data_IF_347161542724
#
_entry.id   IF_347161542724
#
_cell.length_a   1.000
_cell.length_b   1.000
_cell.length_c   1.000
_cell.angle_alpha   90.00
_cell.angle_beta   90.00
_cell.angle_gamma   90.00
#
_symmetry.space_group_name_H-M   'P 1'
#
loop_
_entity.id
_entity.type
_entity.pdbx_description
1 polymer ?
#
# COMPACT_ATOMS: atom_id res chain seq x y z
N UNK A 1 -39.09 -33.04 7.48
CA UNK A 1 -40.24 -32.19 6.94
C UNK A 1 -40.40 -31.88 6.03
N UNK A 2 -41.51 -32.40 5.06
CA UNK A 2 -42.04 -32.41 3.63
C UNK A 2 -42.84 -30.86 3.76
N UNK A 3 -42.89 -29.95 2.92
CA UNK A 3 -42.93 -29.51 2.03
C UNK A 3 -43.26 -28.22 0.94
N UNK A 4 -43.38 -28.09 -0.39
CA UNK A 4 -43.81 -27.10 -1.35
C UNK A 4 -43.05 -26.03 -1.65
N UNK A 5 -42.77 -25.91 -2.81
CA UNK A 5 -43.18 -26.03 -4.08
C UNK A 5 -44.70 -25.09 -4.52
N UNK A 6 -44.34 -24.91 -5.75
CA UNK A 6 -45.04 -23.99 -6.59
C UNK A 6 -45.10 -22.21 -6.33
N UNK A 7 -45.03 -21.11 -7.70
CA UNK A 7 -45.66 -21.46 -8.65
C UNK A 7 -45.53 -20.50 -10.09
N UNK A 8 -45.22 -20.89 -11.09
CA UNK A 8 -44.77 -19.97 -12.29
C UNK A 8 -46.23 -19.55 -12.73
N UNK A 9 -45.71 -18.32 -13.07
CA UNK A 9 -46.74 -17.39 -13.68
C UNK A 9 -45.96 -16.86 -15.07
N UNK A 10 -46.27 -17.33 -16.74
CA UNK A 10 -45.97 -17.01 -17.52
C UNK A 10 -47.21 -16.53 -17.96
N UNK A 11 -47.08 -15.44 -19.20
CA UNK A 11 -47.79 -15.48 -20.75
C UNK A 11 -48.51 -13.98 -20.59
N UNK A 12 -49.09 -12.78 -21.60
CA UNK A 12 -48.23 -13.69 -23.15
C UNK A 12 -48.29 -11.68 -23.49
N UNK A 13 -47.74 -12.02 -25.02
CA UNK A 13 -47.57 -10.96 -26.18
C UNK A 13 -48.54 -10.33 -26.44
N UNK A 14 -47.99 -9.02 -27.48
CA UNK A 14 -49.12 -8.73 -28.03
C UNK A 14 -48.42 -7.86 -29.63
N UNK A 15 -48.96 -8.62 -30.32
CA UNK A 15 -48.48 -8.23 -32.23
C UNK A 15 -48.19 -6.63 -32.70
N UNK A 16 -47.43 -6.36 -33.29
CA UNK A 16 -47.09 -6.71 -34.98
C UNK A 16 -48.00 -5.04 -35.55
N UNK A 17 -47.05 -5.02 -36.82
CA UNK A 17 -46.79 -4.32 -38.00
C UNK A 17 -46.29 -2.72 -37.90
N UNK A 18 -45.41 -2.79 -38.49
CA UNK A 18 -45.64 -2.96 -40.10
C UNK A 18 -45.43 -1.86 -41.10
N UNK A 19 -44.33 -1.29 -41.71
CA UNK A 19 -44.03 -0.71 -43.09
C UNK A 19 -42.81 -0.71 -43.40
N UNK A 20 -42.49 -0.37 -44.21
CA UNK A 20 -41.42 -0.35 -45.42
C UNK A 20 -41.81 1.34 -45.96
N UNK A 21 -41.14 2.07 -46.40
CA UNK A 21 -40.92 2.83 -48.24
C UNK A 21 -40.34 4.34 -47.63
N UNK A 22 -39.47 3.95 -48.21
CA UNK A 22 -38.76 5.38 -49.48
C UNK A 22 -38.45 6.75 -49.21
N UNK A 23 -37.04 6.94 -49.28
CA UNK A 23 -36.25 7.77 -49.67
C UNK A 23 -37.19 9.70 -50.42
N UNK A 24 -36.96 9.90 -49.83
CA UNK A 24 -36.85 11.04 -50.76
C UNK A 24 -35.95 12.30 -49.75
N UNK A 25 -34.74 12.88 -51.02
CA UNK A 25 -33.60 13.81 -50.81
C UNK A 25 -34.76 15.12 -50.81
N UNK A 26 -34.67 16.06 -49.42
CA UNK A 26 -34.53 17.49 -49.82
C UNK A 26 -33.27 18.28 -49.61
N UNK A 27 -32.92 19.08 -50.46
CA UNK A 27 -31.74 20.05 -50.49
C UNK A 27 -32.63 21.14 -49.34
N UNK A 28 -31.63 21.33 -48.98
CA UNK A 28 -31.35 22.85 -48.28
C UNK A 28 -30.49 23.46 -48.28
N UNK A 29 -30.59 24.26 -48.66
CA UNK A 29 -29.66 25.93 -49.43
C UNK A 29 -29.13 26.66 -48.12
N UNK A 30 -27.88 26.85 -48.09
CA UNK A 30 -27.65 27.82 -47.15
C UNK A 30 -27.93 29.19 -47.51
N UNK A 31 -27.92 30.45 -46.65
CA UNK A 31 -28.35 31.44 -46.99
C UNK A 31 -26.58 32.11 -46.79
N UNK A 32 -25.83 33.12 -47.33
CA UNK A 32 -24.42 33.51 -46.77
C UNK A 32 -24.41 34.16 -45.95
N UNK A 33 -22.60 34.19 -45.98
CA UNK A 33 -22.12 35.10 -44.77
C UNK A 33 -22.88 36.49 -44.51
N UNK A 34 -22.52 36.67 -42.99
CA UNK A 34 -22.30 38.26 -41.89
C UNK A 34 -22.30 37.78 -40.50
N UNK A 35 -21.30 38.31 -39.84
CA UNK A 35 -19.85 39.21 -40.16
C UNK A 35 -19.13 38.95 -38.83
N UNK A 36 -18.16 39.45 -39.32
CA UNK A 36 -16.58 39.14 -38.70
C UNK A 36 -16.53 39.93 -37.26
N UNK A 37 -16.72 38.97 -36.16
CA UNK A 37 -16.30 38.79 -35.21
C UNK A 37 -14.52 38.85 -34.56
N UNK A 38 -14.19 39.78 -34.02
CA UNK A 38 -13.29 40.40 -34.15
C UNK A 38 -12.34 39.57 -33.52
N UNK A 39 -10.81 39.37 -34.03
CA UNK A 39 -10.08 38.15 -33.41
C UNK A 39 -9.35 38.74 -31.41
N UNK A 40 -10.02 39.40 -30.67
CA UNK A 40 -9.81 39.86 -29.32
C UNK A 40 -10.31 38.76 -28.38
N UNK A 41 -11.25 38.21 -28.71
CA UNK A 41 -12.45 37.56 -28.01
C UNK A 41 -11.83 35.73 -27.56
N UNK A 42 -11.31 35.11 -29.15
CA UNK A 42 -10.78 33.74 -29.08
C UNK A 42 -10.54 33.29 -28.00
N UNK A 43 -9.15 33.83 -27.29
CA UNK A 43 -8.35 33.07 -26.00
C UNK A 43 -9.85 33.09 -24.97
N UNK A 44 -10.37 34.23 -24.80
CA UNK A 44 -11.16 33.91 -23.42
C UNK A 44 -12.24 32.61 -23.75
N UNK A 45 -13.24 32.84 -24.35
CA UNK A 45 -13.81 32.16 -25.36
C UNK A 45 -13.32 30.33 -25.53
N UNK A 46 -12.07 30.29 -25.63
CA UNK A 46 -11.73 29.11 -26.26
C UNK A 46 -11.14 28.42 -24.34
N UNK A 47 -10.76 29.59 -23.03
CA UNK A 47 -10.18 29.14 -21.88
C UNK A 47 -11.60 28.94 -21.39
N UNK A 48 -13.09 29.52 -21.64
CA UNK A 48 -14.01 29.02 -20.99
C UNK A 48 -15.08 27.91 -21.42
N UNK A 49 -14.47 27.41 -22.78
CA UNK A 49 -15.26 26.20 -23.51
C UNK A 49 -14.33 25.09 -22.49
N UNK A 50 -13.10 25.08 -22.34
CA UNK A 50 -11.65 23.91 -22.06
C UNK A 50 -12.20 24.06 -20.35
N UNK A 51 -12.77 25.14 -20.02
CA UNK A 51 -13.01 24.60 -18.39
C UNK A 51 -14.26 24.40 -18.51
N UNK A 52 -15.41 24.33 -19.65
CA UNK A 52 -16.85 23.45 -19.54
C UNK A 52 -16.54 22.25 -20.06
N UNK A 53 -15.06 21.42 -20.81
CA UNK A 53 -14.83 20.18 -21.06
C UNK A 53 -14.36 19.44 -19.76
N UNK A 54 -13.65 19.96 -19.08
CA UNK A 54 -13.12 19.20 -18.45
C UNK A 54 -14.42 19.59 -17.14
N UNK A 55 -15.07 18.69 -17.52
CA UNK A 55 -16.34 18.91 -16.17
C UNK A 55 -15.20 18.29 -14.88
N UNK A 56 -15.27 18.85 -13.89
CA UNK A 56 -14.66 17.72 -13.20
C UNK A 56 -15.58 16.30 -12.40
N UNK A 57 -15.45 15.04 -12.84
CA UNK A 57 -15.78 14.19 -12.33
C UNK A 57 -16.89 14.78 -11.07
N UNK A 58 -18.61 14.27 -11.31
CA UNK A 58 -19.53 15.11 -10.36
C UNK A 58 -19.33 14.47 -9.36
N UNK A 59 -18.61 14.76 -8.09
CA UNK A 59 -17.86 14.72 -7.00
C UNK A 59 -18.03 13.58 -5.98
N UNK A 60 -19.35 13.00 -6.23
CA UNK A 60 -19.44 12.22 -5.95
C UNK A 60 -19.33 10.71 -6.25
N UNK A 61 -18.67 10.93 -7.34
CA UNK A 61 -17.54 9.73 -8.73
C UNK A 61 -17.05 9.21 -7.62
N UNK A 62 -16.11 10.13 -7.18
CA UNK A 62 -14.48 10.21 -5.89
C UNK A 62 -15.09 9.91 -4.45
N UNK A 63 -16.68 9.62 -3.85
CA UNK A 63 -16.60 8.59 -2.54
C UNK A 63 -15.92 8.11 -2.51
N UNK A 64 -15.58 6.95 -2.94
CA UNK A 64 -15.05 5.46 -2.69
C UNK A 64 -13.23 6.24 -2.53
N UNK A 65 -12.92 7.26 -2.64
CA UNK A 65 -11.85 7.48 -2.37
C UNK A 65 -11.67 8.13 -0.95
N UNK A 66 -12.83 8.49 -0.21
CA UNK A 66 -12.93 8.79 0.94
C UNK A 66 -13.62 8.35 1.50
N UNK A 67 -14.16 7.10 1.94
CA UNK A 67 -15.19 6.43 2.32
C UNK A 67 -14.47 5.59 3.27
N UNK A 68 -13.36 5.11 3.52
CA UNK A 68 -12.82 3.96 4.11
C UNK A 68 -11.91 4.79 5.00
N UNK A 69 -11.94 6.11 5.45
CA UNK A 69 -10.98 7.00 6.40
C UNK A 69 -11.74 8.05 7.50
N UNK A 70 -12.99 7.98 7.27
CA UNK A 70 -13.90 9.31 8.34
C UNK A 70 -14.75 8.46 9.17
N UNK A 71 -14.22 8.61 10.80
CA UNK A 71 -15.35 8.79 11.69
C UNK A 71 -16.06 9.93 11.39
N UNK A 72 -17.17 9.78 11.06
CA UNK A 72 -18.25 11.31 10.74
C UNK A 72 -18.15 12.47 11.66
N UNK A 73 -17.32 13.18 11.72
CA UNK A 73 -17.00 14.21 12.29
C UNK A 73 -16.04 13.89 13.03
N UNK A 74 -14.83 15.11 13.16
CA UNK A 74 -13.40 14.77 14.14
C UNK A 74 -13.48 15.93 15.28
N UNK A 75 -13.67 15.34 16.66
CA UNK A 75 -13.14 15.85 17.84
C UNK A 75 -12.08 16.36 17.80
N UNK A 76 -11.65 17.61 18.36
CA UNK A 76 -10.20 18.49 18.17
C UNK A 76 -9.22 17.49 18.89
N UNK A 77 -9.50 16.09 19.41
CA UNK A 77 -8.29 15.18 20.25
C UNK A 77 -7.90 14.63 18.90
N UNK A 78 -8.89 13.99 17.94
CA UNK A 78 -8.82 13.46 16.73
C UNK A 78 -8.59 14.03 15.69
N UNK A 79 -8.62 15.36 15.29
CA UNK A 79 -7.46 16.34 14.67
C UNK A 79 -6.41 16.58 14.70
N UNK A 80 -6.06 16.47 15.76
CA UNK A 80 -4.46 16.51 16.81
C UNK A 80 -3.69 15.42 16.20
N UNK A 81 -4.38 14.18 16.95
CA UNK A 81 -3.85 12.92 16.13
C UNK A 81 -3.46 12.80 14.77
N UNK A 82 -4.34 13.16 13.90
CA UNK A 82 -4.62 12.72 12.54
C UNK A 82 -3.50 13.84 11.71
N UNK A 83 -2.99 15.26 12.68
CA UNK A 83 -1.85 15.90 12.03
C UNK A 83 -0.34 15.39 12.63
N UNK A 84 -0.22 14.98 13.84
CA UNK A 84 0.87 14.08 13.73
C UNK A 84 1.28 12.72 13.50
N UNK A 85 0.28 11.79 13.10
CA UNK A 85 0.22 10.75 12.64
C UNK A 85 1.39 10.17 11.98
N UNK A 86 1.98 11.10 10.97
CA UNK A 86 3.27 10.65 10.39
C UNK A 86 4.38 11.89 10.33
N UNK A 87 4.45 12.41 11.77
CA UNK A 87 5.81 13.27 12.02
C UNK A 87 7.02 12.87 11.64
N UNK A 88 6.87 11.35 12.19
CA UNK A 88 8.14 10.35 12.53
C UNK A 88 7.79 9.72 11.08
N UNK A 89 7.41 9.43 9.80
CA UNK A 89 7.55 9.18 8.90
C UNK A 89 8.78 9.28 8.03
N UNK A 90 9.56 8.12 7.68
CA UNK A 90 10.52 8.27 6.32
C UNK A 90 10.19 8.86 5.04
N UNK A 91 11.22 9.01 4.22
CA UNK A 91 11.48 9.22 2.74
C UNK A 91 10.43 8.31 2.17
N UNK A 92 10.65 7.21 2.10
CA UNK A 92 10.00 6.00 1.69
C UNK A 92 8.92 5.54 2.44
N UNK A 93 8.39 5.77 3.40
CA UNK A 93 7.22 5.15 3.91
C UNK A 93 5.81 6.42 3.30
N UNK A 94 5.01 5.22 3.01
CA UNK A 94 3.55 5.53 2.28
C UNK A 94 2.53 6.92 3.53
N UNK A 95 3.11 7.82 2.80
CA UNK A 95 1.82 8.70 3.73
C UNK A 95 0.69 9.13 3.08
N UNK A 96 -0.92 8.86 3.54
CA UNK A 96 -1.67 8.87 2.74
C UNK A 96 -1.54 10.49 2.05
N UNK A 97 -2.02 10.93 0.70
CA UNK A 97 -2.45 12.45 0.36
C UNK A 97 -2.99 13.12 1.15
N UNK A 98 -3.91 12.35 1.96
CA UNK A 98 -5.20 13.03 2.72
C UNK A 98 -4.38 13.80 3.98
N UNK A 99 -3.34 12.74 4.53
CA UNK A 99 -2.84 14.08 5.47
C UNK A 99 -1.84 14.76 5.56
N UNK A 100 -1.18 14.21 4.07
CA UNK A 100 -0.15 15.98 3.73
C UNK A 100 -0.93 16.94 3.30
N UNK A 101 -2.35 16.67 2.66
CA UNK A 101 -2.85 18.20 2.11
C UNK A 101 -3.53 18.53 3.33
N UNK A 102 -4.25 17.79 4.24
CA UNK A 102 -4.75 18.24 5.11
C UNK A 102 -3.60 19.05 6.64
N UNK A 103 -2.14 18.56 6.86
CA UNK A 103 -0.77 19.01 7.28
C UNK A 103 -0.97 20.48 7.04
N UNK A 104 -0.42 20.45 5.38
CA UNK A 104 -0.34 21.47 5.04
C UNK A 104 -1.65 22.83 5.00
N UNK A 105 -2.72 22.67 4.80
CA UNK A 105 -4.08 23.16 5.53
C UNK A 105 -4.23 23.44 6.45
N UNK A 106 -3.47 23.34 7.45
CA UNK A 106 -3.76 23.44 8.97
C UNK A 106 -2.58 24.38 9.32
N UNK A 107 -0.88 23.79 8.56
CA UNK A 107 0.05 24.98 8.77
C UNK A 107 -0.09 26.17 7.99
N UNK A 108 -1.42 26.32 6.58
CA UNK A 108 -1.62 27.54 6.49
C UNK A 108 -2.29 28.53 7.20
N UNK A 109 -3.61 27.51 7.57
CA UNK A 109 -4.57 28.29 9.00
C UNK A 109 -3.33 28.90 10.29
N UNK A 110 -2.49 28.14 10.67
CA UNK A 110 -1.49 28.33 11.77
C UNK A 110 -0.46 29.94 11.50
N UNK A 111 -0.39 29.52 10.32
CA UNK A 111 0.59 31.03 9.57
C UNK A 111 -0.25 32.35 9.31
N UNK A 112 -1.73 32.16 9.34
CA UNK A 112 -2.41 33.11 8.93
C UNK A 112 -3.16 33.46 10.33
N UNK A 113 -3.43 33.08 11.42
CA UNK A 113 -3.97 33.69 12.50
C UNK A 113 -2.87 33.22 13.36
N UNK A 114 -2.59 33.68 14.20
CA UNK A 114 -2.00 33.43 15.47
C UNK A 114 -2.68 32.73 16.44
N UNK A 115 -2.67 31.51 17.17
CA UNK A 115 -3.69 30.86 18.12
C UNK A 115 -5.09 30.20 17.27
N UNK A 116 -5.04 29.34 18.29
CA UNK A 116 -6.25 28.33 17.99
C UNK A 116 -6.98 28.89 18.95
N UNK A 117 -7.88 29.92 18.30
CA UNK A 117 -9.49 30.43 18.60
C UNK A 117 -10.19 29.22 18.23
N UNK A 118 -11.41 30.01 18.38
CA UNK A 118 -12.74 29.09 18.09
C UNK A 118 -12.88 28.73 16.31
N UNK A 119 -12.56 29.97 15.38
CA UNK A 119 -12.36 30.44 14.11
C UNK A 119 -11.28 29.65 13.65
N UNK A 120 -9.77 29.12 14.40
CA UNK A 120 -8.88 28.63 13.77
C UNK A 120 -9.62 26.49 13.90
N UNK A 121 -10.00 26.47 14.91
CA UNK A 121 -11.10 25.05 15.49
C UNK A 121 -11.65 24.69 14.10
N UNK A 122 -12.42 25.97 14.02
CA UNK A 122 -13.28 25.77 12.79
C UNK A 122 -12.80 25.63 11.49
N UNK A 123 -11.48 26.05 11.18
CA UNK A 123 -11.38 25.95 9.94
C UNK A 123 -10.29 24.76 9.70
N UNK A 124 -9.79 24.38 10.75
CA UNK A 124 -9.39 23.04 10.76
C UNK A 124 -10.20 22.06 10.71
N UNK A 125 -11.54 21.67 11.35
CA UNK A 125 -12.85 20.97 10.55
C UNK A 125 -12.73 20.92 9.76
N UNK A 126 -13.04 22.40 8.91
CA UNK A 126 -13.24 22.67 7.26
C UNK A 126 -12.42 21.59 6.67
N UNK A 127 -11.02 21.94 7.04
CA UNK A 127 -9.96 21.34 6.28
C UNK A 127 -9.67 19.75 6.21
N UNK A 128 -10.43 19.21 7.60
CA UNK A 128 -11.07 17.81 7.60
C UNK A 128 -11.86 17.52 6.79
N UNK A 129 -13.07 17.80 6.55
CA UNK A 129 -13.78 17.96 5.74
C UNK A 129 -13.28 17.34 4.12
N UNK A 130 -12.71 18.63 3.71
CA UNK A 130 -12.19 18.75 2.44
C UNK A 130 -11.44 17.59 2.14
N UNK A 131 -10.51 16.68 3.06
CA UNK A 131 -9.31 16.06 3.16
C UNK A 131 -9.62 14.56 3.47
N UNK A 132 -11.11 14.41 4.10
CA UNK A 132 -11.28 12.91 4.82
C UNK A 132 -12.62 12.69 4.21
N UNK A 133 -13.51 13.70 4.16
CA UNK A 133 -15.33 13.57 3.98
C UNK A 133 -15.83 13.32 2.85
N UNK A 134 -17.04 12.72 2.56
CA UNK A 134 -17.31 12.28 1.42
C UNK A 134 -18.02 13.72 1.18
N UNK A 135 -18.64 13.61 -0.53
CA UNK A 135 -18.41 15.19 -1.44
C UNK A 135 -19.91 15.80 -0.66
N UNK A 136 -21.06 15.35 0.11
CA UNK A 136 -22.17 15.49 0.42
C UNK A 136 -21.57 16.85 1.66
N UNK A 137 -20.88 16.08 2.81
CA UNK A 137 -20.44 17.16 4.14
C UNK A 137 -19.24 18.01 2.98
N UNK A 138 -18.51 17.77 2.25
CA UNK A 138 -17.85 19.04 1.62
C UNK A 138 -18.83 20.08 1.28
N UNK A 139 -19.29 19.65 0.61
CA UNK A 139 -20.34 20.66 0.02
C UNK A 139 -21.22 21.62 1.13
N UNK A 140 -21.31 20.75 1.77
CA UNK A 140 -22.25 21.48 3.02
C UNK A 140 -21.02 22.83 4.13
N UNK A 141 -19.78 22.19 3.64
CA UNK A 141 -18.71 23.09 4.32
C UNK A 141 -18.49 24.34 3.03
N UNK A 142 -18.43 24.05 1.64
CA UNK A 142 -18.17 24.87 0.82
C UNK A 142 -19.43 26.20 1.48
N UNK A 143 -20.39 25.94 2.05
CA UNK A 143 -21.76 26.78 1.55
C UNK A 143 -21.64 27.33 2.66
N UNK A 144 -21.07 26.70 4.58
CA UNK A 144 -20.50 28.25 5.50
C UNK A 144 -19.35 29.33 5.55
N UNK A 145 -18.41 28.34 4.32
CA UNK A 145 -17.48 29.44 4.31
C UNK A 145 -17.34 30.37 3.15
N UNK A 146 -18.50 30.53 2.45
CA UNK A 146 -18.57 31.60 1.09
C UNK A 146 -18.76 32.89 1.61
N UNK A 147 -18.29 33.40 2.71
CA UNK A 147 -17.74 34.74 3.14
C UNK A 147 -16.43 34.88 2.63
N UNK A 148 -15.36 33.75 3.12
CA UNK A 148 -13.86 33.41 2.97
C UNK A 148 -13.34 32.84 1.58
N UNK A 149 -13.79 33.69 0.78
CA UNK A 149 -13.38 33.53 -1.02
C UNK A 149 -11.61 33.03 -0.45
N UNK A 150 -11.03 33.08 -0.48
CA UNK A 150 -9.30 32.62 -0.26
C UNK A 150 -9.41 31.38 0.70
N UNK A 151 -10.17 31.12 1.07
CA UNK A 151 -10.10 30.01 2.27
C UNK A 151 -10.90 28.56 1.43
N UNK A 152 -12.13 29.30 0.86
CA UNK A 152 -13.09 28.20 0.50
C UNK A 152 -11.73 27.61 -0.90
N UNK A 153 -11.78 28.82 -1.57
CA UNK A 153 -10.41 28.40 -2.80
C UNK A 153 -9.32 27.22 -2.40
N UNK A 154 -9.21 27.54 -1.15
CA UNK A 154 -7.90 26.91 -0.28
C UNK A 154 -8.54 25.37 -0.21
N UNK A 155 -9.69 24.91 0.11
CA UNK A 155 -10.20 23.68 0.06
C UNK A 155 -10.40 22.89 -0.73
N UNK A 156 -11.31 23.77 -2.18
CA UNK A 156 -11.36 23.22 -3.23
C UNK A 156 -10.18 22.87 -4.14
N UNK A 157 -8.80 23.69 -3.89
CA UNK A 157 -7.60 22.84 -4.70
C UNK A 157 -7.57 21.82 -3.68
N UNK A 158 -7.19 21.76 -2.86
CA UNK A 158 -6.93 20.63 -1.61
C UNK A 158 -7.84 19.62 -1.95
N UNK A 159 -8.90 19.54 -2.14
CA UNK A 159 -9.70 18.00 -2.76
C UNK A 159 -9.69 17.67 -3.76
N UNK A 160 -9.09 18.46 -4.59
CA UNK A 160 -8.72 18.98 -6.60
C UNK A 160 -7.45 17.56 -6.44
N UNK A 161 -6.50 18.23 -5.77
CA UNK A 161 -5.35 17.45 -5.69
C UNK A 161 -4.89 16.11 -5.07
N UNK A 162 -5.66 16.22 -3.90
CA UNK A 162 -6.26 15.03 -3.46
C UNK A 162 -6.57 13.89 -4.40
N UNK A 163 -7.64 14.51 -5.18
CA UNK A 163 -8.63 13.34 -6.35
C UNK A 163 -6.95 12.56 -6.89
N UNK A 164 -6.50 14.22 -7.72
CA UNK A 164 -5.20 13.72 -8.52
C UNK A 164 -4.18 12.60 -7.96
N UNK A 165 -4.08 13.19 -6.71
CA UNK A 165 -2.87 11.97 -6.05
C UNK A 165 -3.42 10.36 -5.99
N UNK A 166 -4.83 10.45 -5.57
CA UNK A 166 -5.46 9.05 -5.24
C UNK A 166 -5.73 8.22 -6.43
N UNK A 167 -6.19 9.22 -7.84
CA UNK A 167 -6.92 8.24 -8.82
C UNK A 167 -5.96 7.11 -9.46
N UNK A 168 -4.59 7.58 -9.57
CA UNK A 168 -3.79 6.52 -10.12
C UNK A 168 -3.41 5.87 -9.44
N UNK A 169 -3.46 5.27 -7.40
CA UNK A 169 -3.59 4.51 -6.74
C UNK A 169 -4.69 3.55 -6.88
N UNK A 170 -5.95 4.10 -6.86
CA UNK A 170 -6.92 3.05 -7.32
C UNK A 170 -7.06 2.63 -8.97
N UNK A 171 -6.10 3.14 -9.37
CA UNK A 171 -5.96 2.51 -11.30
C UNK A 171 -4.56 1.39 -10.75
N UNK A 172 -3.68 1.65 -9.87
CA UNK A 172 -3.11 0.52 -9.23
C UNK A 172 -3.39 -0.62 -8.42
N UNK A 173 -4.51 -0.36 -7.72
CA UNK A 173 -4.84 -1.23 -6.87
C UNK A 173 -5.84 -2.38 -7.50
N UNK A 174 -7.00 -1.56 -8.53
CA UNK A 174 -7.48 -2.66 -9.77
C UNK A 174 -6.62 -3.54 -10.44
N UNK A 175 -5.44 -2.90 -10.59
CA UNK A 175 -4.34 -3.58 -11.62
C UNK A 175 -4.14 -4.84 -10.74
N UNK A 176 -3.60 -4.29 -9.49
CA UNK A 176 -3.26 -5.66 -8.50
C UNK A 176 -4.32 -6.25 -8.32
N UNK A 177 -5.41 -6.33 -7.92
CA UNK A 177 -6.51 -7.37 -7.95
C UNK A 177 -6.96 -8.17 -9.36
N UNK A 178 -6.64 -7.27 -10.35
CA UNK A 178 -6.85 -8.05 -11.64
C UNK A 178 -5.53 -9.18 -11.80
N UNK A 179 -4.05 -8.85 -11.46
CA UNK A 179 -3.44 -9.62 -11.25
C UNK A 179 -3.02 -10.62 -10.11
N UNK A 180 -3.79 -10.61 -8.92
CA UNK A 180 -4.12 -11.72 -8.14
C UNK A 180 -5.61 -12.13 -8.49
N UNK A 181 -6.04 -12.32 -9.53
CA UNK A 181 -7.58 -12.50 -9.48
C UNK A 181 -7.15 -14.24 -9.53
N UNK A 182 -6.50 -14.24 -9.88
CA UNK A 182 -6.58 -16.40 -9.71
C UNK A 182 -5.76 -16.74 -8.52
N UNK A 183 -5.37 -16.22 -7.78
CA UNK A 183 -4.91 -16.24 -6.04
C UNK A 183 -5.29 -17.57 -5.24
N UNK A 184 -6.26 -17.76 -5.47
CA UNK A 184 -7.23 -19.16 -4.85
C UNK A 184 -6.57 -20.45 -5.65
N UNK A 185 -6.02 -20.12 -6.97
CA UNK A 185 -6.28 -21.04 -7.67
C UNK A 185 -4.85 -21.82 -7.11
N UNK A 186 -3.82 -20.56 -7.36
CA UNK A 186 -2.46 -20.45 -6.86
C UNK A 186 -2.56 -21.40 -5.65
N UNK A 187 -3.26 -20.69 -4.26
CA UNK A 187 -3.53 -21.44 -2.57
C UNK A 187 -3.35 -22.91 -2.83
N UNK A 188 -4.68 -23.26 -3.91
CA UNK A 188 -4.76 -24.57 -3.92
C UNK A 188 -4.06 -25.66 -4.58
N UNK A 189 -3.68 -25.06 -5.41
CA UNK A 189 -2.83 -26.05 -6.37
C UNK A 189 -1.63 -26.53 -5.73
N UNK A 190 -1.78 -28.19 -6.35
CA UNK A 190 -0.28 -29.22 -5.68
C UNK A 190 0.98 -28.89 -5.78
N UNK A 191 1.59 -29.00 -4.73
CA UNK A 191 3.16 -28.75 -4.67
C UNK A 191 4.21 -29.89 -5.55
N UNK A 192 4.94 -29.61 -6.02
CA UNK A 192 5.74 -30.73 -6.56
C UNK A 192 6.58 -30.92 -6.04
N UNK A 193 6.76 -30.92 -4.61
CA UNK A 193 7.45 -31.32 -3.75
C UNK A 193 6.67 -32.10 -2.36
N UNK A 194 7.14 -33.44 -2.03
CA UNK A 194 6.76 -34.50 -0.42
C UNK A 194 7.13 -34.10 0.39
N UNK A 195 6.26 -34.31 1.37
CA UNK A 195 6.15 -34.18 2.69
C UNK A 195 5.65 -33.86 3.38
N UNK A 196 5.23 -34.79 4.90
CA UNK A 196 4.36 -34.37 6.12
C UNK A 196 4.37 -33.52 6.69
N UNK A 197 5.82 -32.93 6.65
CA UNK A 197 6.08 -31.94 7.94
C UNK A 197 6.63 -30.87 7.38
N UNK A 198 6.34 -29.77 7.70
CA UNK A 198 6.78 -28.04 6.94
C UNK A 198 8.44 -28.08 7.14
N UNK A 199 8.99 -28.59 7.56
CA UNK A 199 10.63 -28.70 7.62
C UNK A 199 11.22 -29.46 6.68
N UNK A 200 9.94 -30.42 6.04
CA UNK A 200 10.73 -31.69 5.39
C UNK A 200 10.52 -31.18 3.69
N UNK A 201 8.89 -30.51 4.00
CA UNK A 201 9.19 -29.47 2.09
C UNK A 201 10.21 -28.55 2.21
N UNK A 202 10.45 -27.89 3.22
CA UNK A 202 11.40 -26.72 3.33
C UNK A 202 13.17 -27.33 2.68
N UNK A 203 13.13 -28.74 3.11
CA UNK A 203 14.77 -28.94 3.28
C UNK A 203 15.11 -29.58 1.45
N UNK A 204 13.38 -29.16 0.64
CA UNK A 204 13.70 -29.65 -0.79
C UNK A 204 14.05 -28.53 -1.57
N UNK A 205 14.23 -26.88 -0.65
CA UNK A 205 14.10 -25.80 -1.59
C UNK A 205 15.05 -25.44 -1.90
N UNK A 206 15.30 -24.66 -2.49
CA UNK A 206 16.72 -23.79 -2.76
C UNK A 206 16.75 -22.35 -1.86
N UNK A 207 18.20 -22.02 -1.87
CA UNK A 207 18.14 -20.57 -1.29
C UNK A 207 17.11 -18.98 -1.51
N UNK A 208 16.88 -18.99 -2.65
CA UNK A 208 15.70 -17.97 -3.03
C UNK A 208 14.40 -18.27 -2.55
N UNK A 209 14.17 -19.78 -2.43
CA UNK A 209 12.89 -19.97 -1.14
C UNK A 209 13.37 -19.66 -0.12
N UNK A 210 14.19 -20.40 0.69
CA UNK A 210 14.86 -19.69 1.88
C UNK A 210 15.09 -18.08 1.82
N UNK A 211 15.06 -17.62 1.25
CA UNK A 211 15.38 -16.42 1.52
C UNK A 211 13.63 -15.68 1.51
N UNK A 212 12.75 -16.09 0.91
CA UNK A 212 11.69 -15.63 0.76
C UNK A 212 11.11 -16.23 1.76
N UNK A 213 11.11 -16.99 2.25
CA UNK A 213 10.55 -17.94 3.74
C UNK A 213 10.96 -16.93 5.06
N UNK A 214 11.85 -16.48 5.05
CA UNK A 214 12.87 -15.62 6.02
C UNK A 214 11.90 -14.64 5.91
N UNK A 215 11.76 -13.95 4.84
CA UNK A 215 11.44 -12.56 4.93
C UNK A 215 9.98 -12.27 5.66
N UNK A 216 9.28 -13.23 5.49
CA UNK A 216 7.74 -13.64 4.90
C UNK A 216 7.16 -14.40 7.36
N UNK A 217 8.46 -14.85 7.20
CA UNK A 217 8.26 -15.92 8.59
C UNK A 217 7.39 -15.20 9.89
N UNK A 218 6.45 -15.80 10.34
CA UNK A 218 6.21 -15.52 11.31
C UNK A 218 6.91 -16.10 12.88
N UNK A 219 7.53 -15.19 13.36
CA UNK A 219 8.27 -15.88 14.61
C UNK A 219 7.40 -16.14 15.80
N UNK A 220 6.21 -16.11 15.57
CA UNK A 220 5.19 -16.50 16.71
C UNK A 220 5.12 -18.31 16.27
N UNK A 221 5.33 -18.61 15.26
CA UNK A 221 5.18 -19.89 15.16
C UNK A 221 7.11 -20.63 15.10
N UNK A 222 7.48 -20.52 15.67
CA UNK A 222 8.75 -21.22 16.26
C UNK A 222 10.01 -21.09 15.33
N UNK A 223 11.51 -21.16 15.42
CA UNK A 223 12.54 -21.02 14.63
C UNK A 223 13.41 -22.45 14.03
N UNK A 224 12.55 -23.28 14.46
CA UNK A 224 13.12 -24.72 13.71
C UNK A 224 13.38 -24.77 12.47
N UNK A 225 12.35 -24.22 11.22
CA UNK A 225 12.76 -24.00 10.27
C UNK A 225 13.85 -22.85 9.52
N UNK A 226 13.61 -22.30 10.58
CA UNK A 226 14.49 -20.70 10.24
C UNK A 226 16.41 -21.33 10.63
N UNK A 227 16.51 -22.16 11.77
CA UNK A 227 17.44 -22.44 12.49
C UNK A 227 18.32 -23.51 11.27
N UNK A 228 17.01 -24.48 11.50
CA UNK A 228 17.88 -25.17 9.78
C UNK A 228 18.39 -24.20 8.64
N UNK A 229 17.10 -23.45 7.93
CA UNK A 229 17.78 -22.73 6.70
C UNK A 229 19.13 -22.19 7.42
N UNK A 230 19.48 -21.30 8.17
CA UNK A 230 20.72 -20.76 8.37
C UNK A 230 21.43 -21.51 8.89
N UNK A 231 21.50 -22.86 9.20
CA UNK A 231 22.38 -23.87 9.52
C UNK A 231 23.36 -24.18 8.09
N UNK A 232 22.44 -24.27 6.98
CA UNK A 232 23.32 -24.55 5.89
C UNK A 232 23.94 -23.73 5.13
N UNK A 233 25.15 -23.96 4.34
CA UNK A 233 26.20 -23.59 4.14
C UNK A 233 25.70 -22.75 2.99
N UNK A 234 24.80 -22.91 2.37
CA UNK A 234 24.06 -22.55 1.09
C UNK A 234 23.07 -21.05 1.20
N UNK A 235 22.95 -21.22 2.09
CA UNK A 235 22.33 -19.88 2.80
C UNK A 235 23.15 -18.62 2.42
N UNK A 236 22.48 -17.81 1.87
CA UNK A 236 22.60 -16.29 1.67
C UNK A 236 22.79 -15.30 3.07
N UNK A 237 23.97 -14.99 2.62
CA UNK A 237 24.36 -13.97 4.15
C UNK A 237 23.38 -13.06 4.05
N UNK A 238 22.13 -12.34 3.13
CA UNK A 238 21.30 -11.68 3.46
C UNK A 238 20.09 -12.30 4.18
N UNK A 239 19.98 -13.39 3.67
CA UNK A 239 19.25 -14.41 4.58
C UNK A 239 19.64 -14.32 6.36
N UNK A 240 20.80 -14.62 6.62
CA UNK A 240 21.49 -14.70 7.87
C UNK A 240 21.02 -13.70 8.86
N UNK A 241 21.51 -12.70 7.68
CA UNK A 241 21.53 -11.17 8.62
C UNK A 241 19.98 -10.93 8.88
N UNK A 242 19.36 -11.09 8.11
CA UNK A 242 17.66 -10.87 7.89
C UNK A 242 17.09 -11.18 9.01
N UNK A 243 17.51 -12.70 9.07
CA UNK A 243 16.96 -13.45 10.42
C UNK A 243 17.72 -13.32 11.70
N UNK A 244 18.51 -12.79 11.56
CA UNK A 244 19.39 -12.01 13.10
C UNK A 244 18.74 -11.12 13.37
N UNK A 245 18.91 -9.69 12.95
CA UNK A 245 18.31 -8.63 12.84
C UNK A 245 16.40 -8.84 13.52
N UNK A 246 15.78 -9.64 12.84
CA UNK A 246 14.32 -9.58 12.81
C UNK A 246 14.47 -10.71 14.38
N UNK A 247 15.05 -10.68 14.71
CA UNK A 247 15.09 -11.22 16.54
C UNK A 247 15.06 -10.01 17.39
N UNK A 248 16.07 -8.86 17.29
CA UNK A 248 16.03 -8.03 18.01
C UNK A 248 17.18 -8.43 18.87
N UNK A 249 18.56 -8.99 17.95
CA UNK A 249 19.59 -9.53 19.03
C UNK A 249 20.18 -8.67 19.95
N UNK A 250 20.07 -7.50 20.17
CA UNK A 250 20.72 -6.70 21.65
C UNK A 250 19.87 -6.88 22.57
N UNK A 251 19.04 -7.33 22.60
CA UNK A 251 18.12 -7.90 24.01
C UNK A 251 19.05 -8.99 24.78
N UNK A 252 19.64 -9.76 23.65
CA UNK A 252 20.54 -11.02 23.98
C UNK A 252 21.85 -10.66 24.41
N UNK A 253 22.39 -9.88 23.90
CA UNK A 253 23.35 -9.57 24.23
C UNK A 253 23.80 -8.73 25.46
N UNK A 254 23.05 -8.08 25.53
CA UNK A 254 23.67 -7.26 27.41
C UNK A 254 22.63 -8.49 28.40
N UNK A 255 21.91 -9.38 28.30
CA UNK A 255 21.93 -10.47 29.21
C UNK A 255 20.38 -10.00 29.81
N UNK A 256 18.99 -9.54 28.92
CA UNK A 256 18.12 -9.25 29.59
C UNK A 256 17.30 -10.38 28.71
N UNK A 257 17.63 -11.66 29.42
CA UNK A 257 17.04 -12.76 28.78
C UNK A 257 15.82 -13.59 29.57
N UNK A 258 14.77 -13.69 29.61
CA UNK A 258 13.62 -14.52 30.15
C UNK A 258 13.79 -15.80 29.98
N UNK A 259 13.58 -16.32 31.42
CA UNK A 259 13.73 -18.31 31.39
C UNK A 259 13.11 -18.69 29.59
N UNK A 260 12.00 -18.45 29.36
CA UNK A 260 10.99 -18.99 28.29
C UNK A 260 11.84 -18.34 27.18
N UNK A 261 12.81 -17.87 26.90
CA UNK A 261 13.51 -17.16 25.48
C UNK A 261 15.03 -17.72 25.42
N UNK A 262 15.48 -18.43 26.49
CA UNK A 262 16.62 -19.01 26.70
C UNK A 262 17.15 -19.84 25.47
N UNK A 263 16.10 -20.48 24.45
CA UNK A 263 16.45 -21.32 23.88
C UNK A 263 16.36 -20.32 22.53
N UNK A 264 15.70 -19.20 22.45
CA UNK A 264 15.84 -18.11 21.07
C UNK A 264 16.93 -17.61 21.39
N UNK A 265 17.37 -17.31 22.47
CA UNK A 265 18.77 -16.75 22.59
C UNK A 265 19.86 -17.15 22.10
N UNK A 266 19.84 -18.61 22.21
CA UNK A 266 20.98 -19.96 22.09
C UNK A 266 20.81 -20.11 20.24
N UNK A 267 19.74 -19.64 19.87
CA UNK A 267 19.96 -19.65 18.39
C UNK A 267 20.45 -18.88 17.83
N UNK A 268 20.18 -17.51 18.30
CA UNK A 268 20.23 -16.16 18.30
C UNK A 268 21.97 -15.85 18.32
N UNK A 269 22.72 -16.08 19.29
CA UNK A 269 23.56 -16.62 19.56
C UNK A 269 24.70 -17.35 18.20
N UNK A 270 24.51 -18.45 18.23
CA UNK A 270 24.48 -19.62 17.62
C UNK A 270 24.52 -18.52 15.85
N UNK A 271 23.84 -18.34 15.45
CA UNK A 271 23.64 -17.30 13.93
C UNK A 271 24.44 -15.94 13.93
N UNK A 272 24.61 -15.51 15.17
CA UNK A 272 25.53 -14.48 15.44
C UNK A 272 26.99 -14.59 15.13
N UNK A 273 27.28 -15.86 15.47
CA UNK A 273 28.17 -16.84 15.63
C UNK A 273 29.01 -16.99 14.25
N UNK A 274 27.91 -17.68 13.29
CA UNK A 274 27.82 -18.07 11.98
C UNK A 274 28.32 -16.59 10.89
N UNK A 275 27.57 -15.60 11.67
CA UNK A 275 27.80 -14.72 10.61
C UNK A 275 29.18 -13.91 10.66
N UNK A 276 29.66 -13.52 12.11
CA UNK A 276 30.58 -13.11 12.78
C UNK A 276 32.11 -14.21 12.56
N UNK A 277 31.84 -15.65 12.72
CA UNK A 277 32.99 -16.47 11.85
C UNK A 277 33.04 -16.53 9.98
N UNK A 278 32.23 -16.11 9.38
CA UNK A 278 31.97 -16.17 7.81
C UNK A 278 31.74 -16.80 7.57
N UNK A 279 30.96 -18.15 8.03
CA UNK A 279 30.11 -19.23 7.41
C UNK A 279 29.72 -19.27 6.08
N UNK A 280 28.96 -17.92 6.21
CA UNK A 280 28.04 -18.26 4.89
C UNK A 280 28.75 -17.08 3.42
N UNK A 281 28.96 -18.12 2.59
CA UNK A 281 30.19 -17.96 1.11
C UNK A 281 29.75 -17.13 0.47
N UNK A 282 27.79 -17.16 0.55
CA UNK A 282 27.28 -16.62 -0.67
C UNK A 282 26.55 -15.29 0.13
N UNK A 283 26.86 -14.32 -1.01
CA UNK A 283 26.33 -12.73 -0.96
C UNK A 283 25.67 -12.74 -2.19
N UNK A 284 24.59 -13.04 -2.94
CA UNK A 284 24.03 -12.43 -4.05
C UNK A 284 22.89 -11.63 -4.04
N UNK A 285 22.26 -11.87 -3.02
CA UNK A 285 21.07 -11.41 -2.60
C UNK A 285 21.10 -9.79 -1.99
N UNK A 286 20.18 -9.22 -2.48
CA UNK A 286 20.20 -7.47 -2.09
C UNK A 286 18.80 -7.59 -0.93
N UNK A 287 19.26 -7.08 0.11
CA UNK A 287 18.12 -6.69 0.60
C UNK A 287 17.68 -5.58 0.95
N UNK A 288 16.16 -5.58 0.33
CA UNK A 288 15.59 -4.76 -0.18
C UNK A 288 14.74 -4.21 1.11
N UNK A 289 15.64 -3.42 2.46
CA UNK A 289 14.82 -2.74 3.44
C UNK A 289 14.42 -1.97 2.91
N UNK A 290 13.27 -0.97 3.44
CA UNK A 290 12.30 0.02 4.02
C UNK A 290 13.20 0.84 5.03
N UNK A 291 13.51 2.35 5.20
CA UNK A 291 14.21 2.73 5.75
C UNK A 291 14.15 2.70 7.14
N UNK A 292 13.03 2.68 7.88
CA UNK A 292 12.80 2.23 9.07
C UNK A 292 13.37 0.84 9.78
N UNK A 293 13.57 0.21 8.74
CA UNK A 293 13.63 -1.38 9.03
C UNK A 293 15.16 -1.20 9.12
N UNK A 294 15.80 -1.20 8.06
CA UNK A 294 17.35 -0.60 7.81
C UNK A 294 17.79 0.57 9.05
N UNK A 295 16.88 1.14 9.34
CA UNK A 295 17.57 2.16 10.78
C UNK A 295 17.72 1.10 12.11
N UNK A 296 16.43 0.41 12.20
CA UNK A 296 16.43 -0.56 13.36
C UNK A 296 17.29 -1.56 13.27
N UNK A 297 17.35 -2.00 11.72
CA UNK A 297 18.73 -2.95 11.80
C UNK A 297 20.09 -2.92 12.03
N UNK A 298 20.38 -1.40 11.85
CA UNK A 298 21.46 -0.74 11.77
C UNK A 298 21.85 -0.63 13.35
N UNK A 299 20.98 0.21 13.81
CA UNK A 299 21.02 0.10 15.76
C UNK A 299 21.22 -1.54 16.16
N UNK A 300 20.34 -2.39 15.73
CA UNK A 300 20.85 -3.65 16.40
C UNK A 300 22.25 -4.12 16.05
N UNK A 301 22.56 -4.07 15.04
CA UNK A 301 23.63 -4.24 14.86
C UNK A 301 25.00 -3.59 15.45
N UNK A 302 24.81 -2.17 15.52
CA UNK A 302 25.80 -0.88 16.45
C UNK A 302 25.71 -1.37 17.95
N UNK A 303 24.39 -1.85 18.55
CA UNK A 303 24.34 -2.23 19.69
C UNK A 303 25.19 -3.66 20.31
N UNK A 304 25.08 -4.45 18.86
CA UNK A 304 25.70 -5.89 19.22
C UNK A 304 27.11 -5.71 19.41
N UNK A 305 27.52 -5.25 18.89
CA UNK A 305 29.04 -4.54 18.18
C UNK A 305 30.04 -3.77 19.69
N UNK A 306 29.31 -2.67 20.34
CA UNK A 306 28.87 -1.69 20.93
C UNK A 306 29.69 -2.95 22.55
N UNK A 307 29.00 -4.20 22.26
CA UNK A 307 29.64 -5.22 23.72
C UNK A 307 30.64 -5.48 23.56
N UNK A 308 31.63 -5.47 22.64
CA UNK A 308 32.81 -6.14 22.29
C UNK A 308 33.13 -7.41 22.41
N UNK A 309 31.80 -8.58 22.40
CA UNK A 309 31.95 -10.01 23.07
C UNK A 309 31.89 -10.65 21.79
N UNK A 310 32.14 -11.67 21.48
CA UNK A 310 32.10 -12.72 20.96
C UNK A 310 30.87 -13.40 21.26
N UNK A 311 29.69 -14.03 20.61
CA UNK A 311 29.29 -13.97 18.83
C UNK A 311 29.26 -12.68 18.71
N UNK A 312 29.21 -11.44 19.42
CA UNK A 312 28.37 -10.26 18.62
C UNK A 312 29.56 -9.30 18.04
N UNK A 313 30.48 -9.77 17.78
CA UNK A 313 31.45 -8.84 16.60
C UNK A 313 31.31 -9.25 14.80
N UNK A 314 30.05 -8.66 15.00
CA UNK A 314 29.95 -8.62 13.70
C UNK A 314 30.15 -7.60 12.86
N UNK A 315 30.56 -8.06 11.82
CA UNK A 315 31.24 -7.39 10.42
C UNK A 315 30.41 -6.27 10.49
N UNK A 316 31.33 -5.09 10.07
CA UNK A 316 30.91 -3.60 8.95
C UNK A 316 30.46 -3.93 8.04
N UNK A 317 29.30 -3.35 7.78
CA UNK A 317 28.75 -2.96 6.00
C UNK A 317 28.21 -4.10 6.03
N UNK A 318 27.48 -5.10 6.47
CA UNK A 318 26.31 -6.14 5.97
C UNK A 318 25.14 -5.41 5.64
N UNK A 319 24.79 -4.71 5.43
CA UNK A 319 23.33 -3.97 5.28
C UNK A 319 23.96 -3.41 4.03
N UNK A 320 25.45 -3.12 3.70
CA UNK A 320 25.82 -2.05 2.77
C UNK A 320 26.00 -3.07 1.36
N UNK A 321 25.67 -4.29 1.60
CA UNK A 321 26.00 -5.24 0.52
C UNK A 321 24.75 -5.48 -0.52
N UNK A 322 25.00 -4.52 -1.35
CA UNK A 322 23.71 -4.60 -2.23
C UNK A 322 23.31 -5.46 -3.37
N UNK A 323 23.84 -6.83 -2.87
CA UNK A 323 23.40 -8.10 -3.65
C UNK A 323 23.98 -7.89 -5.08
N UNK A 324 23.88 -8.89 -6.02
CA UNK A 324 24.21 -9.16 -7.22
C UNK A 324 22.68 -9.41 -8.24
N UNK A 325 21.53 -9.75 -7.25
CA UNK A 325 21.19 -10.23 -7.80
C UNK A 325 19.08 -10.12 -7.21
N UNK A 326 18.39 -10.31 -7.36
CA UNK A 326 16.86 -10.15 -6.88
C UNK A 326 16.85 -11.82 -6.84
N UNK A 327 15.94 -12.66 -5.64
CA UNK A 327 15.57 -13.67 -5.10
C UNK A 327 14.48 -14.31 -6.08
N UNK A 328 14.50 -15.48 -7.01
CA UNK A 328 13.77 -15.69 -7.66
C UNK A 328 12.60 -16.86 -7.19
N UNK A 329 12.22 -17.09 -6.04
CA UNK A 329 11.51 -18.10 -5.63
C UNK A 329 10.46 -18.94 -6.03
N UNK A 330 10.52 -20.27 -6.16
CA UNK A 330 9.55 -21.03 -6.44
C UNK A 330 8.44 -21.44 -5.68
N UNK A 331 8.29 -21.42 -4.20
CA UNK A 331 7.75 -21.70 -2.94
C UNK A 331 7.87 -20.35 -2.34
N UNK A 332 6.98 -20.02 -1.11
CA UNK A 332 6.41 -19.36 -0.25
C UNK A 332 6.11 -19.70 0.89
N UNK A 333 5.78 -19.09 2.10
CA UNK A 333 4.87 -19.03 3.22
C UNK A 333 4.11 -18.15 3.49
N UNK A 334 2.80 -18.94 3.63
CA UNK A 334 1.64 -18.23 3.84
C UNK A 334 0.74 -18.70 5.13
N UNK A 335 0.25 -18.23 6.27
CA UNK A 335 -0.41 -18.89 6.88
C UNK A 335 0.11 -20.56 7.67
N UNK A 336 1.39 -20.71 7.65
CA UNK A 336 2.11 -21.28 8.03
C UNK A 336 2.73 -22.86 7.10
N UNK A 337 1.76 -22.51 5.68
CA UNK A 337 2.07 -23.88 4.65
C UNK A 337 2.52 -23.38 3.84
N UNK A 338 3.34 -24.13 3.33
CA UNK A 338 4.35 -23.73 1.66
C UNK A 338 3.39 -23.94 1.07
N UNK A 339 3.28 -23.00 0.02
CA UNK A 339 3.03 -23.21 -1.57
C UNK A 339 3.58 -22.06 -2.65
N UNK A 340 3.00 -22.68 -3.38
CA UNK A 340 3.89 -21.94 -5.11
C UNK A 340 3.75 -20.63 -4.51
N UNK A 341 4.90 -19.67 -5.05
CA UNK A 341 5.04 -18.27 -5.38
C UNK A 341 4.39 -17.91 -6.60
N UNK A 342 3.51 -17.19 -6.01
CA UNK A 342 2.67 -16.25 -7.42
C UNK A 342 3.08 -15.84 -8.77
N UNK A 343 4.12 -15.57 -8.85
CA UNK A 343 4.59 -15.10 -10.12
C UNK A 343 5.20 -16.33 -10.74
N UNK A 344 5.75 -17.82 -9.51
CA UNK A 344 6.31 -18.89 -10.70
C UNK A 344 5.05 -19.55 -10.88
N UNK A 345 4.36 -19.56 -10.04
CA UNK A 345 2.84 -20.47 -10.27
C UNK A 345 2.46 -19.76 -11.65
N UNK A 346 1.94 -18.86 -11.93
CA UNK A 346 1.30 -17.89 -13.17
C UNK A 346 1.99 -17.90 -14.20
N UNK A 347 3.23 -18.51 -14.18
CA UNK A 347 4.45 -18.25 -15.49
C UNK A 347 4.82 -19.29 -15.59
N UNK A 348 4.92 -20.59 -14.96
CA UNK A 348 5.12 -21.95 -15.45
C UNK A 348 4.24 -23.37 -14.77
N UNK A 349 3.39 -22.64 -13.96
CA UNK A 349 2.40 -24.08 -13.75
C UNK A 349 0.51 -23.91 -14.12
N UNK A 350 0.52 -22.17 -13.81
CA UNK A 350 -1.01 -22.05 -14.21
C UNK A 350 -1.06 -21.61 -16.03
N UNK A 351 -1.33 -23.18 -16.77
CA UNK A 351 -1.95 -23.10 -18.23
C UNK A 351 -3.30 -23.03 -18.28
#
# INVERSE_FOLDING_TARGET
>A
MNLGGREIRRKPPTHANGRADSVTQRLFTLPPCQALATARDFPRMITALLSRWTTPLPGRAHDSLFATFAPKGAAPATLRTLYHQYDDAYADEHVPPQHQHFRALVDSIASTGGHADGLGLARMRAAYVSCFERFDAFRATLRLWRHEPEFRDALVAARRAIVADLSPREAAEMARRRHFSRWRECRDAPLDIEGVARLSLIRQMTPDDWHEIVLHWNWGDGFAEIDWITSQRQCDRATALFALCSLQPSRFATGAVKAHEQKLAGFACALASRLENGFYPNAEFALDLRMRQRAAFESELAALRATRRSPWLIPDGLLDHAGARQPAPKYTMSDGCVRWHYEYWLKHVAR
#
